data_IF_324161497093
#
_entry.id   IF_324161497093
#
_cell.length_a   1.000
_cell.length_b   1.000
_cell.length_c   1.000
_cell.angle_alpha   90.00
_cell.angle_beta   90.00
_cell.angle_gamma   90.00
#
_symmetry.space_group_name_H-M   'P 1'
#
loop_
_entity.id
_entity.type
_entity.pdbx_description
1 polymer ?
#
# COMPACT_ATOMS: atom_id res chain seq x y z
N UNK A 1 -9.84 16.14 -5.65
CA UNK A 1 -9.48 14.53 -5.51
C UNK A 1 -9.09 14.61 -4.03
N UNK A 2 -9.20 13.36 -3.23
CA UNK A 2 -9.02 13.06 -2.10
C UNK A 2 -8.32 12.03 -2.19
N UNK A 3 -7.74 11.10 -0.73
CA UNK A 3 -7.54 10.07 -0.68
C UNK A 3 -8.06 9.14 0.24
N UNK A 4 -8.57 8.04 -0.23
CA UNK A 4 -9.11 6.81 0.88
C UNK A 4 -8.54 5.48 1.17
N UNK A 5 -8.18 5.55 2.49
CA UNK A 5 -7.09 4.80 2.87
C UNK A 5 -7.70 3.40 3.29
N UNK A 6 -7.06 2.42 2.96
CA UNK A 6 -7.15 0.95 3.08
C UNK A 6 -6.97 -0.02 3.83
N UNK A 7 -7.31 -0.52 5.06
CA UNK A 7 -6.27 -0.79 5.85
C UNK A 7 -5.65 -2.42 5.45
N UNK A 8 -3.86 -2.54 6.18
CA UNK A 8 -3.63 -3.85 5.67
C UNK A 8 -3.16 -4.22 7.49
N UNK A 9 -3.85 -5.72 7.27
CA UNK A 9 -4.34 -6.23 9.11
C UNK A 9 -3.37 -7.43 8.98
N UNK A 10 -3.08 -7.39 10.46
CA UNK A 10 -2.20 -8.96 10.46
C UNK A 10 -3.52 -10.08 10.19
N UNK A 11 -3.40 -11.35 10.52
CA UNK A 11 -4.16 -12.71 10.38
C UNK A 11 -4.85 -12.38 11.88
N UNK A 12 -4.63 -11.70 12.60
CA UNK A 12 -5.66 -11.65 13.83
C UNK A 12 -6.80 -10.12 13.67
N UNK A 13 -6.12 -9.63 12.18
CA UNK A 13 -7.74 -8.32 12.23
C UNK A 13 -7.12 -7.27 12.69
N UNK A 14 -5.57 -7.28 13.55
CA UNK A 14 -5.46 -6.21 13.59
C UNK A 14 -4.74 -4.67 12.63
N UNK A 15 -5.37 -3.96 12.47
CA UNK A 15 -4.69 -2.75 11.38
C UNK A 15 -3.07 -2.23 12.06
N UNK A 16 -2.01 -3.03 10.65
CA UNK A 16 -0.69 -2.51 10.63
C UNK A 16 -0.22 -1.51 9.56
N UNK A 17 -1.02 -1.41 8.74
CA UNK A 17 -0.80 -0.22 7.90
C UNK A 17 -1.92 0.13 7.16
N UNK A 18 -1.89 0.88 6.02
CA UNK A 18 -2.56 1.81 5.17
C UNK A 18 -2.37 2.03 3.43
N UNK A 19 -3.16 1.82 2.93
CA UNK A 19 -2.84 1.95 1.18
C UNK A 19 -3.39 3.20 0.78
N UNK A 20 -3.11 4.03 0.32
CA UNK A 20 -3.72 5.60 0.07
C UNK A 20 -4.09 5.60 -1.66
N UNK A 21 -5.33 5.37 -1.55
CA UNK A 21 -6.08 4.86 -3.00
C UNK A 21 -6.94 6.22 -3.12
N UNK A 22 -6.17 6.48 -4.09
CA UNK A 22 -6.43 8.31 -5.31
C UNK A 22 -8.62 7.94 -5.41
N UNK A 23 -8.98 9.16 -5.17
CA UNK A 23 -10.60 9.23 -5.76
C UNK A 23 -10.61 10.72 -6.35
N UNK A 24 -11.35 10.62 -7.14
CA UNK A 24 -11.45 11.95 -8.08
C UNK A 24 -13.19 12.02 -8.03
N UNK A 25 -13.89 13.18 -7.43
CA UNK A 25 -14.91 13.65 -7.70
C UNK A 25 -15.47 14.40 -8.35
N UNK A 26 -16.42 14.95 -9.82
CA UNK A 26 -16.25 15.73 -10.54
C UNK A 26 -18.10 16.05 -10.39
N UNK A 27 -18.29 16.98 -10.22
CA UNK A 27 -20.24 17.19 -9.44
C UNK A 27 -20.49 16.30 -9.08
N UNK A 28 -19.87 15.73 -7.56
CA UNK A 28 -20.41 14.84 -6.80
C UNK A 28 -20.38 13.39 -7.19
N UNK A 29 -19.98 13.14 -8.65
CA UNK A 29 -19.96 11.70 -8.91
C UNK A 29 -18.51 11.38 -9.11
N UNK A 30 -18.52 10.07 -8.50
CA UNK A 30 -17.21 9.22 -8.12
C UNK A 30 -16.73 8.82 -10.13
N UNK A 31 -15.27 9.21 -10.16
CA UNK A 31 -14.88 9.01 -11.07
C UNK A 31 -13.69 7.73 -10.90
N UNK A 32 -14.03 6.61 -11.53
CA UNK A 32 -13.47 5.09 -11.61
C UNK A 32 -12.22 5.73 -11.40
N UNK A 33 -11.15 4.75 -11.00
CA UNK A 33 -9.24 5.21 -10.66
C UNK A 33 -8.86 4.71 -11.97
N UNK A 34 -9.42 3.75 -12.77
CA UNK A 34 -8.87 3.21 -14.23
C UNK A 34 -8.83 4.31 -14.99
N UNK A 35 -10.07 4.92 -15.11
CA UNK A 35 -10.38 5.98 -16.01
C UNK A 35 -9.66 7.44 -15.82
N UNK A 36 -9.00 8.28 -14.56
CA UNK A 36 -8.31 9.30 -14.72
C UNK A 36 -6.85 8.87 -14.83
N UNK A 37 -6.64 7.54 -13.91
CA UNK A 37 -5.25 7.75 -14.12
C UNK A 37 -4.70 6.81 -15.47
N UNK A 38 -5.64 6.51 -16.23
CA UNK A 38 -5.29 6.26 -17.88
C UNK A 38 -4.96 7.68 -18.08
N UNK A 39 -5.94 8.55 -17.66
CA UNK A 39 -6.09 9.97 -18.89
C UNK A 39 -4.72 10.59 -17.80
N UNK A 40 -4.32 10.42 -16.84
CA UNK A 40 -3.36 11.16 -16.37
C UNK A 40 -1.88 10.98 -16.97
N UNK A 41 -1.58 9.63 -17.21
CA UNK A 41 -0.76 8.89 -18.37
C UNK A 41 -0.57 9.41 -19.63
N UNK A 42 -2.09 9.51 -20.48
CA UNK A 42 -1.38 9.66 -21.65
C UNK A 42 -1.38 11.17 -21.81
N UNK A 43 -1.77 12.16 -20.90
CA UNK A 43 -1.53 13.12 -20.95
C UNK A 43 -0.18 14.07 -20.23
N UNK A 44 0.50 12.65 -19.53
CA UNK A 44 2.00 13.17 -19.09
C UNK A 44 2.16 13.67 -17.31
N UNK A 45 0.38 13.67 -16.73
CA UNK A 45 0.15 14.52 -15.36
C UNK A 45 0.80 13.67 -14.73
N UNK A 46 0.92 12.36 -14.57
CA UNK A 46 1.33 11.25 -13.62
C UNK A 46 2.39 11.74 -12.16
N UNK A 47 3.59 13.03 -12.89
CA UNK A 47 4.16 13.65 -11.67
C UNK A 47 3.41 14.66 -10.89
N UNK A 48 2.38 14.84 -11.71
CA UNK A 48 1.94 16.03 -11.35
C UNK A 48 0.51 15.65 -9.95
N UNK A 49 0.54 14.37 -10.61
CA UNK A 49 -0.51 13.04 -9.40
C UNK A 49 -0.20 13.06 -8.46
N UNK A 50 1.20 12.03 -8.72
CA UNK A 50 1.72 11.65 -7.34
C UNK A 50 2.29 12.16 -6.93
N UNK A 51 3.08 13.38 -7.25
CA UNK A 51 2.99 14.48 -6.14
C UNK A 51 1.88 14.89 -4.95
N UNK A 52 0.31 14.84 -6.02
CA UNK A 52 -0.82 15.56 -4.74
C UNK A 52 -1.01 14.24 -4.22
N UNK A 53 -0.77 13.39 -4.18
CA UNK A 53 -0.97 11.96 -3.80
C UNK A 53 0.29 12.14 -2.65
N UNK A 54 1.89 12.62 -2.71
CA UNK A 54 2.92 12.49 -1.58
C UNK A 54 1.76 13.71 -0.75
N UNK A 55 1.84 14.78 -0.81
CA UNK A 55 1.46 15.90 -0.09
C UNK A 55 0.40 15.71 0.85
N UNK A 56 -0.21 14.96 0.36
CA UNK A 56 -1.90 14.87 1.05
C UNK A 56 -1.65 13.60 1.71
N UNK A 57 -1.03 12.05 1.60
CA UNK A 57 -0.47 11.27 2.43
C UNK A 57 0.51 11.88 3.40
N UNK A 58 1.78 12.62 3.38
CA UNK A 58 2.38 13.74 4.31
C UNK A 58 1.27 13.97 5.04
N UNK A 59 0.48 14.97 4.96
CA UNK A 59 -0.16 15.67 5.53
C UNK A 59 -1.12 14.88 7.00
N UNK A 60 -1.73 13.59 6.12
CA UNK A 60 -2.13 13.00 6.91
C UNK A 60 -1.21 12.36 8.45
N UNK A 61 0.01 12.10 7.56
CA UNK A 61 1.15 11.14 8.56
C UNK A 61 1.33 12.47 9.77
N UNK A 62 1.41 13.41 9.35
CA UNK A 62 2.19 14.66 10.07
C UNK A 62 0.25 15.12 11.06
N UNK A 63 -0.80 14.81 10.72
CA UNK A 63 -2.41 15.06 11.64
C UNK A 63 -2.09 13.29 12.72
N UNK A 64 -1.54 12.31 11.98
CA UNK A 64 -2.11 11.18 12.94
C UNK A 64 -1.12 11.12 13.85
N UNK A 65 0.50 11.77 14.03
CA UNK A 65 1.83 11.58 14.44
C UNK A 65 1.41 12.57 15.82
N UNK A 66 0.59 13.51 15.59
CA UNK A 66 0.43 15.01 16.03
C UNK A 66 -0.99 14.19 17.34
N UNK A 67 -1.45 13.02 17.31
CA UNK A 67 -2.19 12.59 17.73
C UNK A 67 -1.79 10.79 18.37
N UNK A 68 -0.62 10.75 18.38
CA UNK A 68 0.63 9.65 18.57
C UNK A 68 -0.33 8.30 17.58
N UNK A 69 -0.94 8.53 16.79
CA UNK A 69 -1.09 7.31 15.97
C UNK A 69 0.23 7.44 15.21
N UNK A 70 0.34 6.14 15.09
CA UNK A 70 2.05 5.58 13.98
C UNK A 70 1.82 4.40 13.52
N UNK A 71 1.04 5.02 12.52
CA UNK A 71 0.61 3.86 11.25
C UNK A 71 0.98 4.27 10.25
N UNK A 72 1.94 2.84 8.90
CA UNK A 72 2.55 3.41 7.98
C UNK A 72 1.29 3.91 6.80
N UNK A 73 1.61 4.83 5.85
CA UNK A 73 0.87 4.49 4.18
C UNK A 73 1.49 4.31 3.10
N UNK A 74 0.64 3.90 2.72
CA UNK A 74 1.68 3.55 1.08
C UNK A 74 0.96 4.07 0.33
N UNK A 75 1.88 4.65 -0.55
CA UNK A 75 1.75 5.26 -1.95
C UNK A 75 2.10 4.54 -3.58
N UNK A 76 1.23 4.61 -4.39
CA UNK A 76 1.47 3.96 -5.45
C UNK A 76 2.31 5.12 -6.28
N UNK A 77 3.62 4.43 -6.92
CA UNK A 77 4.22 5.18 -7.90
C UNK A 77 4.34 4.72 -9.14
N UNK A 78 4.74 5.60 -10.37
CA UNK A 78 5.42 4.60 -11.11
C UNK A 78 7.18 4.93 -11.51
N UNK A 79 7.37 3.77 -12.36
CA UNK A 79 8.64 3.99 -12.94
C UNK A 79 8.94 5.42 -13.83
N UNK A 80 8.15 6.18 -14.55
CA UNK A 80 7.81 8.01 -14.90
C UNK A 80 8.57 8.33 -13.62
N UNK A 81 7.56 9.00 -12.54
CA UNK A 81 7.48 9.69 -11.71
C UNK A 81 9.24 9.79 -10.38
N UNK A 82 9.28 8.25 -10.49
CA UNK A 82 10.61 8.07 -9.99
C UNK A 82 11.46 8.51 -11.26
N UNK A 83 11.82 8.59 -12.23
CA UNK A 83 13.01 8.87 -13.26
C UNK A 83 12.24 10.58 -13.27
N UNK A 84 11.58 11.10 -12.92
CA UNK A 84 11.23 12.98 -12.84
C UNK A 84 12.59 13.33 -11.65
N UNK A 85 13.46 13.87 -12.13
CA UNK A 85 14.59 14.37 -10.99
C UNK A 85 13.72 15.34 -10.04
N UNK A 86 12.79 16.01 -10.27
CA UNK A 86 12.25 17.07 -9.48
C UNK A 86 11.35 16.48 -8.56
N UNK A 87 11.11 15.59 -8.97
CA UNK A 87 9.72 14.27 -7.92
C UNK A 87 10.77 13.59 -6.73
N UNK A 88 11.84 13.18 -7.40
CA UNK A 88 12.70 12.55 -6.82
C UNK A 88 13.59 13.14 -5.62
N UNK A 89 13.93 14.37 -6.14
CA UNK A 89 14.22 15.59 -5.21
C UNK A 89 13.48 15.65 -4.11
N UNK A 90 12.02 16.07 -4.08
CA UNK A 90 11.36 16.54 -3.17
C UNK A 90 11.22 15.36 -2.01
N UNK A 91 10.81 13.80 -2.89
CA UNK A 91 11.00 13.07 -2.06
C UNK A 91 11.87 12.81 -1.08
N UNK A 92 13.57 13.06 -1.63
CA UNK A 92 14.74 13.09 -0.64
C UNK A 92 14.93 14.12 -0.06
N UNK A 93 14.38 15.26 -0.47
CA UNK A 93 14.15 16.29 0.56
C UNK A 93 13.37 16.24 1.48
N UNK A 94 12.19 15.78 1.48
CA UNK A 94 10.93 15.53 2.68
C UNK A 94 11.32 14.58 3.15
N UNK A 95 12.43 13.99 3.01
CA UNK A 95 12.69 12.67 4.18
C UNK A 95 13.56 13.59 4.88
N UNK A 96 14.75 14.13 4.26
CA UNK A 96 15.79 14.61 5.09
C UNK A 96 15.47 15.92 6.28
N UNK A 97 14.21 16.28 5.70
CA UNK A 97 13.27 17.62 6.90
C UNK A 97 12.64 16.85 7.76
N UNK A 98 12.06 15.46 7.64
CA UNK A 98 11.37 14.53 8.35
C UNK A 98 11.94 13.21 8.40
N UNK A 99 12.70 12.96 8.95
CA UNK A 99 13.47 11.90 9.11
C UNK A 99 12.32 10.33 9.33
N UNK A 100 11.72 10.82 10.51
CA UNK A 100 10.50 9.60 10.86
C UNK A 100 9.58 9.50 9.68
N UNK A 101 9.52 10.16 8.57
CA UNK A 101 8.68 9.97 7.55
C UNK A 101 8.89 8.71 6.80
N UNK A 102 10.28 8.19 6.55
CA UNK A 102 10.54 7.13 5.72
C UNK A 102 10.04 5.95 6.92
N UNK A 103 9.80 5.64 7.77
CA UNK A 103 9.32 4.64 8.28
C UNK A 103 8.02 4.50 8.31
N UNK A 104 6.82 5.81 7.60
CA UNK A 104 5.55 6.13 7.90
C UNK A 104 5.38 5.93 6.40
N UNK A 105 5.86 6.56 5.22
CA UNK A 105 5.77 6.40 4.15
C UNK A 105 6.20 5.07 3.62
N UNK A 106 5.12 4.36 3.15
CA UNK A 106 5.48 2.91 2.24
C UNK A 106 5.58 3.40 0.21
N UNK A 107 6.29 2.88 -0.56
CA UNK A 107 6.29 3.24 -1.82
C UNK A 107 5.96 1.92 -2.49
N UNK A 108 4.93 2.08 -3.37
CA UNK A 108 4.51 0.41 -3.75
C UNK A 108 4.32 1.00 -5.48
N UNK A 109 4.95 -0.11 -6.03
CA UNK A 109 5.56 -0.16 -7.50
C UNK A 109 5.18 -1.01 -8.27
N UNK A 110 4.56 -1.37 -9.53
CA UNK A 110 4.30 -1.99 -9.89
C UNK A 110 5.26 -3.23 -10.67
N UNK A 111 4.86 -4.45 -10.69
CA UNK A 111 5.83 -5.84 -11.30
C UNK A 111 6.11 -5.02 -12.61
N UNK A 112 5.30 -4.78 -13.30
CA UNK A 112 5.81 -4.28 -14.76
C UNK A 112 6.98 -3.00 -14.93
N UNK A 113 6.93 -2.20 -14.01
CA UNK A 113 7.98 -1.16 -13.51
C UNK A 113 9.14 -1.72 -13.10
N UNK A 114 8.65 -2.60 -12.17
CA UNK A 114 10.54 -3.26 -12.65
C UNK A 114 11.14 -4.18 -13.52
N UNK A 115 9.92 -4.91 -14.06
CA UNK A 115 10.22 -5.27 -15.14
C UNK A 115 10.94 -4.76 -16.65
N UNK A 116 10.66 -3.33 -16.82
CA UNK A 116 11.57 -2.27 -17.53
C UNK A 116 12.77 -2.70 -16.98
N UNK A 117 13.92 -2.54 -17.45
CA UNK A 117 15.46 -2.93 -17.02
C UNK A 117 15.83 -1.21 -17.02
N UNK A 118 15.80 -0.08 -16.52
CA UNK A 118 15.94 1.02 -16.76
C UNK A 118 17.18 1.09 -15.48
N UNK A 119 18.15 1.30 -15.53
CA UNK A 119 19.61 1.34 -14.83
C UNK A 119 18.97 2.42 -13.41
N UNK A 120 18.66 3.51 -14.08
CA UNK A 120 18.60 4.29 -13.28
C UNK A 120 17.36 4.71 -12.07
N UNK A 121 16.37 3.99 -12.65
CA UNK A 121 15.23 3.59 -11.53
C UNK A 121 15.50 2.34 -10.61
N UNK A 122 16.26 1.57 -10.68
CA UNK A 122 17.02 0.22 -9.36
C UNK A 122 18.04 0.88 -8.79
N UNK A 123 18.79 2.39 -9.60
CA UNK A 123 19.49 2.79 -8.85
C UNK A 123 18.69 4.07 -7.62
N UNK A 124 17.54 4.16 -8.26
CA UNK A 124 16.63 5.58 -7.26
C UNK A 124 16.25 4.45 -5.99
N UNK A 125 15.68 3.49 -6.67
CA UNK A 125 15.30 2.44 -5.50
C UNK A 125 15.89 1.93 -4.49
N UNK A 126 17.58 1.73 -4.89
CA UNK A 126 18.48 1.60 -3.77
C UNK A 126 18.51 2.67 -2.76
N UNK A 127 18.68 3.91 -3.49
CA UNK A 127 18.81 5.02 -2.79
C UNK A 127 17.65 5.19 -1.27
N UNK A 128 16.63 5.26 -2.30
CA UNK A 128 15.12 5.43 -1.15
C UNK A 128 15.45 4.00 -0.43
N UNK A 129 15.54 2.99 -0.24
CA UNK A 129 15.43 1.76 0.57
C UNK A 129 16.59 2.11 1.68
N UNK A 130 17.95 2.85 0.77
CA UNK A 130 19.38 2.86 1.90
C UNK A 130 18.53 4.39 2.71
N UNK A 131 18.22 4.63 2.20
CA UNK A 131 17.57 6.30 3.33
C UNK A 131 16.42 5.83 4.35
N UNK A 132 15.91 4.20 4.36
CA UNK A 132 15.12 4.25 5.05
C UNK A 132 13.48 3.49 4.47
N UNK A 133 13.48 3.98 3.25
CA UNK A 133 11.86 3.76 2.50
C UNK A 133 11.77 1.79 2.53
N UNK A 134 10.27 1.75 3.01
CA UNK A 134 10.17 0.46 2.76
C UNK A 134 9.66 0.47 1.06
N UNK A 135 9.92 -0.04 0.38
CA UNK A 135 9.43 -0.80 -1.03
C UNK A 135 8.56 -1.69 -1.51
N UNK A 136 7.47 -1.67 -1.64
CA UNK A 136 6.39 -3.30 -2.07
C UNK A 136 6.25 -3.09 -3.29
N UNK A 137 6.72 -4.51 -4.21
CA UNK A 137 5.77 -4.85 -5.60
C UNK A 137 4.75 -5.09 -5.29
N UNK A 138 4.18 -3.88 -6.28
CA UNK A 138 2.70 -4.17 -6.75
C UNK A 138 2.56 -5.53 -7.47
N UNK A 139 1.27 -6.02 -7.51
CA UNK A 139 0.57 -6.64 -8.68
C UNK A 139 1.25 -7.98 -9.09
N UNK A 140 1.94 -8.72 -8.06
CA UNK A 140 3.08 -9.86 -8.38
C UNK A 140 2.22 -10.97 -8.99
N UNK A 141 3.22 -11.34 -9.62
CA UNK A 141 2.70 -12.78 -10.24
C UNK A 141 2.06 -12.51 -11.30
N UNK A 142 1.44 -11.11 -12.17
CA UNK A 142 0.89 -11.39 -13.06
C UNK A 142 2.05 -11.75 -14.53
N UNK A 143 3.09 -11.60 -14.22
CA UNK A 143 3.82 -12.58 -15.22
C UNK A 143 5.06 -11.82 -16.16
N UNK A 144 5.20 -10.04 -15.21
CA UNK A 144 6.25 -9.32 -16.11
C UNK A 144 7.43 -9.72 -15.35
N UNK A 145 7.87 -10.07 -14.45
CA UNK A 145 9.28 -10.07 -13.82
C UNK A 145 9.67 -11.28 -14.07
N UNK A 146 11.07 -11.43 -13.82
CA UNK A 146 11.93 -12.63 -13.83
C UNK A 146 12.25 -12.57 -12.43
N UNK A 147 13.02 -13.82 -12.24
CA UNK A 147 13.29 -14.17 -10.71
C UNK A 147 14.41 -12.96 -10.19
N UNK A 148 15.49 -13.13 -11.47
CA UNK A 148 16.82 -12.44 -11.38
C UNK A 148 16.36 -11.07 -11.14
N UNK A 149 15.13 -10.44 -11.63
CA UNK A 149 14.73 -8.83 -11.61
C UNK A 149 14.44 -8.35 -9.81
N UNK A 150 13.58 -9.91 -9.77
CA UNK A 150 13.31 -9.62 -8.15
C UNK A 150 13.96 -9.72 -6.72
N UNK A 151 15.18 -10.37 -7.72
CA UNK A 151 16.24 -10.47 -6.68
C UNK A 151 17.00 -9.13 -6.78
N UNK A 152 17.47 -8.25 -7.60
CA UNK A 152 18.10 -7.40 -7.81
C UNK A 152 16.91 -6.01 -7.46
N UNK A 153 15.78 -6.48 -6.92
CA UNK A 153 15.16 -5.15 -6.60
C UNK A 153 15.20 -4.87 -4.93
N UNK A 154 15.33 -3.22 -4.37
CA UNK A 154 15.90 -3.52 -2.97
C UNK A 154 14.32 -3.48 -2.40
N UNK A 155 13.60 -4.64 -2.88
CA UNK A 155 11.97 -4.71 -2.16
C UNK A 155 11.70 -5.06 -1.00
N UNK A 156 11.65 -5.01 -0.14
CA UNK A 156 11.28 -5.42 1.31
C UNK A 156 9.41 -6.97 1.07
N UNK A 157 9.00 -6.13 0.63
CA UNK A 157 7.36 -6.54 0.28
C UNK A 157 7.35 -6.83 -0.72
N UNK A 158 6.37 -8.07 -1.02
CA UNK A 158 5.74 -8.46 -2.04
C UNK A 158 4.27 -8.30 -1.82
N UNK A 159 3.39 -7.87 -2.81
CA UNK A 159 1.58 -7.47 -2.80
C UNK A 159 1.39 -9.02 -3.83
N UNK A 160 0.50 -9.49 -3.38
CA UNK A 160 -0.05 -11.23 -4.04
C UNK A 160 -1.51 -10.25 -4.59
N UNK A 161 -1.25 -10.32 -5.91
CA UNK A 161 -2.41 -9.61 -6.62
C UNK A 161 -3.93 -10.55 -6.22
N UNK A 162 -5.10 -9.73 -6.38
CA UNK A 162 -6.57 -10.28 -6.19
C UNK A 162 -6.76 -11.76 -6.94
N UNK A 163 -6.50 -11.60 -8.20
CA UNK A 163 -6.76 -12.61 -8.71
C UNK A 163 -6.14 -13.88 -8.55
N UNK A 164 -4.86 -14.02 -7.68
CA UNK A 164 -4.45 -15.53 -6.83
C UNK A 164 -5.58 -15.56 -5.80
N UNK A 165 -6.01 -14.26 -4.87
CA UNK A 165 -6.95 -14.79 -3.83
C UNK A 165 -8.40 -15.10 -4.01
N UNK A 166 -8.48 -14.41 -5.05
CA UNK A 166 -10.14 -15.01 -5.85
C UNK A 166 -10.33 -16.13 -6.00
N UNK A 167 -9.30 -17.03 -6.48
CA UNK A 167 -9.47 -18.19 -6.49
C UNK A 167 -9.38 -19.26 -5.40
N UNK A 168 -9.25 -19.16 -4.51
CA UNK A 168 -9.67 -19.84 -2.91
C UNK A 168 -10.86 -19.84 -3.15
N UNK A 169 -11.04 -21.30 -2.64
CA UNK A 169 -10.45 -22.38 -2.58
C UNK A 169 -10.63 -23.21 -3.88
N UNK A 170 -11.36 -22.82 -5.22
CA UNK A 170 -11.53 -23.68 -6.11
C UNK A 170 -11.24 -24.18 -6.86
N UNK A 171 -10.05 -22.97 -7.44
CA UNK A 171 -8.92 -23.83 -8.53
C UNK A 171 -7.67 -24.18 -8.14
N UNK A 172 -7.52 -25.34 -8.04
CA UNK A 172 -6.04 -26.11 -7.23
C UNK A 172 -4.97 -25.55 -8.17
N UNK A 173 -4.34 -24.82 -8.86
CA UNK A 173 -3.44 -24.69 -10.43
C UNK A 173 -3.40 -23.51 -9.90
N UNK A 174 -4.23 -22.47 -9.37
CA UNK A 174 -4.02 -21.43 -9.01
C UNK A 174 -3.62 -21.45 -7.79
N UNK A 175 -3.94 -22.12 -6.53
CA UNK A 175 -3.81 -21.87 -5.47
C UNK A 175 -2.54 -22.83 -5.21
N UNK A 176 -2.06 -23.40 -6.19
CA UNK A 176 -0.27 -24.18 -5.98
C UNK A 176 0.34 -22.96 -6.33
N UNK A 177 -0.02 -22.05 -7.77
CA UNK A 177 1.16 -21.17 -8.01
C UNK A 177 1.14 -19.99 -6.75
N UNK A 178 -0.10 -19.43 -5.87
CA UNK A 178 -0.15 -18.93 -5.02
C UNK A 178 0.64 -19.42 -3.60
N UNK A 179 0.86 -21.06 -3.17
CA UNK A 179 1.37 -21.47 -2.34
C UNK A 179 3.07 -20.93 -3.08
N UNK A 180 3.51 -21.18 -4.03
CA UNK A 180 4.80 -21.44 -4.37
C UNK A 180 5.77 -19.60 -4.40
N UNK A 181 4.86 -19.12 -4.81
CA UNK A 181 4.98 -17.50 -4.52
C UNK A 181 5.20 -17.10 -3.27
N UNK A 182 4.30 -17.78 -2.42
CA UNK A 182 4.19 -17.37 -0.80
C UNK A 182 6.01 -18.23 -0.49
N UNK A 183 6.06 -19.27 -0.92
CA UNK A 183 7.70 -19.72 -0.67
C UNK A 183 8.85 -19.25 -1.20
N UNK A 184 8.88 -18.76 -2.13
CA UNK A 184 9.70 -18.19 -3.06
C UNK A 184 9.93 -16.61 -1.99
N UNK A 185 8.49 -16.03 -1.56
CA UNK A 185 8.70 -14.36 -1.09
C UNK A 185 9.60 -14.87 0.27
N UNK A 186 9.45 -16.38 1.14
CA UNK A 186 9.82 -16.05 2.02
C UNK A 186 11.41 -16.72 2.07
N UNK A 187 11.66 -17.05 0.94
CA UNK A 187 12.97 -17.15 0.27
C UNK A 187 14.41 -16.76 0.50
N UNK A 188 13.53 -15.19 -0.31
CA UNK A 188 13.50 -14.13 -0.21
C UNK A 188 13.91 -13.00 1.14
N UNK A 189 13.39 -13.44 2.11
CA UNK A 189 13.07 -13.07 3.47
C UNK A 189 11.99 -11.57 2.77
N UNK A 190 11.48 -11.74 2.12
CA UNK A 190 10.21 -10.58 1.72
C UNK A 190 9.05 -10.60 2.54
N UNK A 191 8.38 -9.67 2.63
CA UNK A 191 6.91 -8.96 3.88
C UNK A 191 6.13 -9.84 2.35
N UNK A 192 4.75 -10.10 2.63
CA UNK A 192 4.09 -10.67 1.85
C UNK A 192 2.58 -9.90 2.74
N UNK A 193 2.20 -9.34 1.77
CA UNK A 193 0.76 -8.82 1.58
C UNK A 193 -0.67 -9.60 0.37
N UNK A 194 -1.11 -10.10 1.23
CA UNK A 194 -1.96 -11.14 0.18
C UNK A 194 -3.31 -9.46 -0.39
N UNK A 195 -3.92 -9.58 -1.57
CA UNK A 195 -4.99 -8.51 -1.56
C UNK A 195 -6.31 -9.43 -2.15
N UNK A 196 -7.27 -8.23 -1.57
CA UNK A 196 -9.08 -8.81 -2.10
C UNK A 196 -9.25 -9.68 -1.49
N UNK A 197 -8.92 -9.96 0.14
CA UNK A 197 -9.16 -10.84 1.05
C UNK A 197 -10.99 -10.55 1.46
N UNK A 198 -11.63 -11.15 0.94
CA UNK A 198 -13.05 -11.18 1.08
C UNK A 198 -13.43 -11.91 1.53
N UNK A 199 -13.47 -12.83 2.07
CA UNK A 199 -14.05 -14.28 3.04
C UNK A 199 -13.02 -14.66 3.80
N UNK A 200 -13.72 -14.96 5.14
CA UNK A 200 -12.78 -15.71 6.13
C UNK A 200 -12.23 -17.11 5.39
N UNK A 201 -12.85 -17.85 4.51
CA UNK A 201 -12.00 -18.81 4.27
C UNK A 201 -10.69 -18.53 3.67
N UNK A 202 -10.89 -17.53 2.82
CA UNK A 202 -9.33 -16.85 2.19
C UNK A 202 -8.35 -16.46 3.41
N UNK A 203 -8.92 -15.46 4.19
CA UNK A 203 -8.28 -15.27 5.21
C UNK A 203 -7.50 -16.27 6.23
N UNK A 204 -8.06 -17.58 6.78
CA UNK A 204 -7.93 -19.00 6.88
C UNK A 204 -6.36 -19.49 6.17
N UNK A 205 -6.97 -19.43 5.31
CA UNK A 205 -6.25 -20.32 3.85
C UNK A 205 -4.83 -19.07 4.29
N UNK A 206 -4.79 -17.87 3.82
CA UNK A 206 -3.70 -17.07 3.94
C UNK A 206 -2.42 -17.18 4.70
N UNK A 207 -3.36 -17.01 6.15
CA UNK A 207 -2.85 -17.50 7.47
C UNK A 207 -2.31 -18.31 7.56
N UNK A 208 -2.94 -19.75 7.28
CA UNK A 208 -2.12 -21.47 6.84
C UNK A 208 -0.97 -21.45 6.50
N UNK A 209 -0.48 -20.64 5.35
CA UNK A 209 0.80 -20.22 4.07
C UNK A 209 1.58 -19.45 5.12
N UNK A 210 1.33 -18.60 6.45
CA UNK A 210 2.20 -17.88 6.57
C UNK A 210 2.34 -16.32 6.13
N UNK A 211 1.11 -16.23 5.60
CA UNK A 211 1.32 -14.86 4.88
C UNK A 211 0.49 -13.51 6.15
N UNK A 212 1.76 -12.87 6.50
CA UNK A 212 1.95 -11.85 7.46
C UNK A 212 0.75 -10.75 7.44
N UNK A 213 0.49 -9.85 6.11
CA UNK A 213 -0.70 -8.70 6.16
C UNK A 213 -1.53 -9.43 5.05
N UNK A 214 -2.61 -8.81 5.11
CA UNK A 214 -3.84 -8.87 4.21
C UNK A 214 -4.61 -7.62 3.92
N UNK A 215 -5.32 -7.84 2.91
CA UNK A 215 -6.02 -6.05 2.32
C UNK A 215 -7.23 -6.71 1.90
N UNK A 216 -8.28 -6.18 2.00
CA UNK A 216 -9.29 -6.66 1.25
C UNK A 216 -10.89 -6.09 1.85
N UNK A 217 -12.00 -6.47 1.40
CA UNK A 217 -13.19 -5.62 1.59
C UNK A 217 -13.49 -6.65 3.21
N UNK A 218 -12.97 -7.52 3.19
CA UNK A 218 -13.65 -8.36 4.63
C UNK A 218 -13.31 -7.55 5.94
N UNK A 219 -11.89 -6.62 5.60
CA UNK A 219 -11.31 -5.90 7.20
C UNK A 219 -11.95 -4.66 6.32
N UNK A 220 -12.26 -3.92 4.97
CA UNK A 220 -12.78 -2.71 5.02
C UNK A 220 -12.39 -1.67 3.87
N UNK A 221 -13.50 -1.27 3.36
CA UNK A 221 -13.42 -0.36 2.15
C UNK A 221 -12.64 0.82 2.76
N UNK A 222 -12.10 1.35 1.74
CA UNK A 222 -11.56 2.26 1.35
C UNK A 222 -12.07 3.61 2.03
N UNK A 223 -12.10 4.11 3.04
CA UNK A 223 -12.15 5.26 3.82
C UNK A 223 -11.44 6.64 3.96
N UNK A 224 -12.08 7.57 4.15
CA UNK A 224 -11.19 8.76 4.85
C UNK A 224 -10.26 8.50 5.74
N UNK A 225 -8.90 9.55 5.89
CA UNK A 225 -7.94 9.16 6.78
C UNK A 225 -9.27 9.21 8.69
N UNK A 226 -10.26 10.78 8.62
CA UNK A 226 -10.74 10.87 9.77
C UNK A 226 -11.59 9.78 10.16
N UNK A 227 -12.01 8.64 9.28
CA UNK A 227 -12.79 7.73 9.84
C UNK A 227 -11.84 6.63 10.56
N UNK A 228 -10.71 6.39 10.04
CA UNK A 228 -9.78 5.30 10.71
C UNK A 228 -9.55 6.18 11.79
N UNK A 229 -8.82 7.34 11.55
CA UNK A 229 -8.38 8.21 13.16
C UNK A 229 -9.42 7.54 14.27
N UNK A 230 -10.54 8.18 14.03
CA UNK A 230 -11.78 8.04 15.10
C UNK A 230 -11.78 5.69 15.82
N UNK A 231 -11.54 5.15 14.25
CA UNK A 231 -11.70 3.76 15.21
C UNK A 231 -10.17 3.73 15.96
N UNK A 232 -9.00 4.03 15.82
CA UNK A 232 -7.73 4.20 15.92
C UNK A 232 -7.51 4.60 17.18
N UNK A 233 -8.17 5.66 17.87
CA UNK A 233 -8.34 6.00 18.83
C UNK A 233 -8.52 5.64 20.01
N UNK A 234 -8.03 5.38 20.82
CA UNK A 234 -9.12 4.77 22.45
C UNK A 234 -10.34 5.43 22.72
N UNK A 235 -11.03 4.36 22.30
CA UNK A 235 -12.51 5.25 22.77
C UNK A 235 -12.72 5.75 23.96
N UNK A 236 -12.76 6.95 24.73
CA UNK A 236 -12.73 7.77 25.80
C UNK A 236 -13.92 6.99 26.50
N UNK A 237 -13.98 6.30 27.63
CA UNK A 237 -14.79 5.87 28.57
C UNK A 237 -16.21 6.36 28.71
N UNK A 238 -17.14 6.30 27.80
CA UNK A 238 -18.48 6.80 28.37
C UNK A 238 -18.85 6.86 29.95
N UNK A 239 -18.53 8.62 29.83
CA UNK A 239 -18.80 9.24 31.37
C UNK A 239 -20.58 8.47 31.46
N UNK A 240 -20.96 7.36 32.29
CA UNK A 240 -22.34 6.93 32.91
C UNK A 240 -22.66 8.14 33.71
N UNK A 241 -22.91 9.34 33.40
CA UNK A 241 -23.61 10.73 34.08
C UNK A 241 -24.80 9.74 34.95
N UNK A 242 -24.59 8.97 35.92
CA UNK A 242 -25.30 8.01 37.03
C UNK A 242 -26.92 9.06 37.35
N UNK A 243 -27.98 9.26 36.98
CA UNK A 243 -28.67 9.94 37.23
C UNK A 243 -29.54 9.48 38.28
N UNK A 244 -29.10 10.29 39.70
CA UNK A 244 -29.13 9.84 41.16
C UNK A 244 -30.70 10.58 41.02
N UNK A 245 -31.26 9.21 40.72
CA UNK A 245 -32.96 9.45 41.41
C UNK A 245 -32.52 9.92 42.88
N UNK A 246 -33.27 10.92 43.01
CA UNK A 246 -33.66 11.91 44.51
C UNK A 246 -35.35 11.47 44.41
#
# INVERSE_FOLDING_TARGET
MCIRDRPKVDPQGKIQSFEALSRWFVGGQAIAPDCFVLMAERHGLMTMFSRLVLQQSVAILQQWQRQGLLYPIAINLGGPELLDDSFFAELMSLSADHPWLTQYLQLEITETNIAVQQPLLHKRLRALNQYGFSISIDDFGTGHSSLSQLVDCPADTIKIDRRFVSCIPQDSRTVRILHTTIQLAKALNLNIVAEGVESDIQRRFLQSLGCQLMQGYLFGRPAPADYWQDQLLPKSPKLELGAKKA
#
